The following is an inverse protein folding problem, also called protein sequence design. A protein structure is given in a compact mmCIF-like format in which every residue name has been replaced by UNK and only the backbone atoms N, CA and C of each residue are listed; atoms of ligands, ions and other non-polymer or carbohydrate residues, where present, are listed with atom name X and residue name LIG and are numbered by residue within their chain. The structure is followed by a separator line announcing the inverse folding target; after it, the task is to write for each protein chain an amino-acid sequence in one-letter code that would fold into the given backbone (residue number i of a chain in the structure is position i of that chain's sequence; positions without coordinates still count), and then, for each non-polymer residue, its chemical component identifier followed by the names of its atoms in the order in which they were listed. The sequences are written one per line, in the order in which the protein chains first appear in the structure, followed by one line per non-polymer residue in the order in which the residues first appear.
data_IF_897128347220
#
_entry.id   IF_897128347220
#
_cell.length_a   1.000
_cell.length_b   1.000
_cell.length_c   1.000
_cell.angle_alpha   90.00
_cell.angle_beta   90.00
_cell.angle_gamma   90.00
#
_symmetry.space_group_name_H-M   'P 1'
#
loop_
_entity.id
_entity.type
_entity.pdbx_description
1 polymer ?
#
# COMPACT_ATOMS: atom_id res chain seq x y z
N UNK A 1 8.68 -24.62 -6.40
CA UNK A 1 8.80 -24.51 -5.02
C UNK A 1 10.52 -23.92 -5.23
N UNK A 2 10.40 -22.58 -4.81
CA UNK A 2 11.81 -21.52 -4.63
C UNK A 2 12.28 -21.80 -3.33
N UNK A 3 13.98 -21.33 -3.06
CA UNK A 3 14.56 -21.62 -1.99
C UNK A 3 14.80 -19.84 -1.63
N UNK A 4 14.04 -19.41 -0.21
CA UNK A 4 14.80 -18.44 0.03
C UNK A 4 15.15 -18.02 0.89
N UNK A 5 16.21 -16.36 1.15
CA UNK A 5 16.76 -16.34 2.26
C UNK A 5 15.89 -15.65 3.26
N UNK A 6 15.69 -15.77 3.94
CA UNK A 6 14.67 -15.42 5.31
C UNK A 6 14.74 -13.80 5.71
N UNK A 7 13.94 -12.91 5.52
CA UNK A 7 14.88 -11.15 5.66
C UNK A 7 15.03 -11.01 7.31
N UNK A 8 13.95 -11.52 8.28
CA UNK A 8 14.28 -11.69 9.44
C UNK A 8 15.85 -12.43 9.86
N UNK A 9 15.83 -13.56 9.73
CA UNK A 9 17.20 -13.95 10.48
C UNK A 9 18.33 -14.27 9.21
N UNK A 10 18.05 -14.32 8.05
CA UNK A 10 19.24 -14.73 6.75
C UNK A 10 18.83 -16.23 6.53
N UNK A 11 18.27 -16.82 7.37
CA UNK A 11 18.57 -18.62 7.00
C UNK A 11 17.78 -18.58 5.86
N UNK A 12 18.26 -20.08 5.21
CA UNK A 12 18.04 -20.43 3.63
C UNK A 12 16.31 -21.45 3.77
N UNK A 13 15.20 -20.74 3.77
CA UNK A 13 14.03 -21.84 4.04
C UNK A 13 13.32 -21.73 2.26
N UNK A 14 12.23 -22.84 2.08
CA UNK A 14 11.37 -23.58 1.19
C UNK A 14 10.00 -22.24 1.43
N UNK A 15 10.24 -20.74 0.22
CA UNK A 15 9.40 -20.33 0.21
C UNK A 15 7.86 -20.25 0.42
N UNK A 16 7.47 -20.12 1.21
CA UNK A 16 5.93 -20.05 2.05
C UNK A 16 5.01 -18.56 1.75
N UNK A 17 3.95 -18.82 1.79
CA UNK A 17 3.25 -17.88 2.20
C UNK A 17 3.73 -16.74 3.06
N UNK A 18 3.95 -17.13 4.21
CA UNK A 18 4.50 -15.96 4.83
C UNK A 18 5.82 -15.41 4.89
N UNK A 19 6.33 -15.70 3.78
CA UNK A 19 7.75 -14.74 3.71
C UNK A 19 8.70 -14.92 4.30
N UNK A 20 8.56 -16.07 5.61
CA UNK A 20 9.55 -16.08 6.44
C UNK A 20 9.89 -17.24 6.97
N UNK A 21 10.78 -18.49 7.24
CA UNK A 21 11.29 -19.22 8.05
C UNK A 21 10.58 -19.69 8.68
N UNK A 22 10.20 -20.99 9.01
CA UNK A 22 9.35 -21.25 10.32
C UNK A 22 9.20 -21.40 11.62
N UNK A 23 10.85 -21.18 12.60
CA UNK A 23 11.40 -19.99 13.61
C UNK A 23 11.07 -19.15 13.52
N UNK A 24 11.15 -18.12 12.44
CA UNK A 24 10.77 -16.72 12.65
C UNK A 24 9.51 -16.56 12.50
N UNK A 25 8.14 -17.73 11.52
CA UNK A 25 7.16 -17.31 11.87
C UNK A 25 6.61 -17.73 13.16
N UNK A 26 7.12 -18.81 13.57
CA UNK A 26 6.86 -19.04 14.98
C UNK A 26 6.98 -18.09 16.23
N UNK A 27 8.31 -17.01 16.10
CA UNK A 27 8.66 -16.20 16.95
C UNK A 27 7.28 -15.15 16.85
N UNK A 28 7.02 -14.43 15.61
CA UNK A 28 5.96 -13.62 15.11
C UNK A 28 4.91 -13.90 15.80
N UNK A 29 4.43 -15.33 15.83
CA UNK A 29 2.96 -15.78 16.37
C UNK A 29 3.04 -15.53 17.82
N UNK A 30 4.24 -15.99 18.30
CA UNK A 30 4.47 -15.83 20.06
C UNK A 30 4.59 -14.69 20.69
N UNK A 31 5.44 -13.28 19.76
CA UNK A 31 4.93 -11.86 20.03
C UNK A 31 3.72 -11.68 20.01
N UNK A 32 3.18 -12.21 18.91
CA UNK A 32 1.52 -11.74 18.38
C UNK A 32 1.07 -11.75 19.78
N UNK A 33 0.72 -12.81 20.45
CA UNK A 33 0.25 -13.49 21.63
C UNK A 33 0.31 -12.36 23.09
N UNK A 34 1.63 -12.16 22.93
CA UNK A 34 2.18 -11.45 24.29
C UNK A 34 1.45 -9.76 23.78
N UNK A 35 1.54 -9.03 22.53
CA UNK A 35 0.98 -8.03 22.62
C UNK A 35 -0.73 -7.87 22.52
N UNK A 36 -1.01 -8.86 22.08
CA UNK A 36 -2.93 -9.27 22.59
C UNK A 36 -3.08 -9.33 23.96
N UNK A 37 -2.14 -10.07 24.55
CA UNK A 37 -2.30 -10.19 25.70
C UNK A 37 -2.24 -8.84 26.95
N UNK A 38 -1.03 -8.19 26.63
CA UNK A 38 -1.10 -7.09 26.97
C UNK A 38 -2.39 -6.07 26.56
N UNK A 39 -2.45 -5.71 25.50
CA UNK A 39 -3.95 -5.07 24.82
C UNK A 39 -5.00 -5.28 25.49
N UNK A 40 -5.37 -6.53 25.58
CA UNK A 40 -6.51 -7.36 26.83
C UNK A 40 -6.45 -5.91 28.13
N UNK A 41 -5.52 -5.56 28.76
CA UNK A 41 -5.48 -5.03 29.91
C UNK A 41 -5.69 -4.31 29.45
N UNK A 42 -4.51 -3.57 28.66
CA UNK A 42 -4.44 -2.25 28.38
C UNK A 42 -5.31 -1.43 26.97
N UNK A 43 -6.52 -1.30 27.34
CA UNK A 43 -7.32 -1.04 25.99
C UNK A 43 -6.95 0.44 25.06
N UNK A 44 -5.95 1.08 25.67
CA UNK A 44 -5.29 1.99 24.89
C UNK A 44 -4.12 2.26 25.41
N UNK A 45 -2.81 1.58 24.59
CA UNK A 45 -1.61 1.57 24.31
C UNK A 45 -0.96 2.73 23.40
N UNK A 46 0.13 2.87 23.81
CA UNK A 46 1.09 3.73 22.43
C UNK A 46 2.71 2.42 21.75
N UNK A 47 2.69 2.88 20.54
CA UNK A 47 3.81 1.83 20.19
C UNK A 47 4.98 1.42 20.91
N UNK A 48 5.46 2.46 21.84
CA UNK A 48 6.47 2.69 22.58
C UNK A 48 6.42 1.91 23.77
N UNK A 49 5.08 2.13 24.53
CA UNK A 49 4.73 1.55 25.35
C UNK A 49 4.68 -0.13 25.13
N UNK A 50 4.28 -0.24 23.93
CA UNK A 50 4.00 -2.13 23.91
C UNK A 50 5.26 -2.33 23.74
N UNK A 51 6.01 -1.94 22.95
CA UNK A 51 7.90 -2.46 23.22
C UNK A 51 8.59 -2.77 24.16
N UNK A 52 8.31 -1.52 25.48
CA UNK A 52 8.79 -1.27 26.74
C UNK A 52 8.34 -2.56 27.29
N UNK A 53 7.04 -2.55 27.61
CA UNK A 53 6.05 -3.99 27.95
C UNK A 53 6.95 -5.38 27.36
N UNK A 54 6.76 -5.82 26.17
CA UNK A 54 6.03 -7.02 26.05
C UNK A 54 7.78 -7.10 25.76
N UNK A 55 9.15 -5.98 24.71
CA UNK A 55 10.21 -6.43 24.37
C UNK A 55 9.87 -6.53 22.72
N UNK A 56 8.80 -6.76 22.38
CA UNK A 56 8.90 -7.02 20.86
C UNK A 56 9.15 -5.46 20.07
N UNK A 57 10.23 -5.98 19.32
CA UNK A 57 10.29 -4.78 18.04
C UNK A 57 9.66 -4.04 17.46
N UNK A 58 9.57 -2.80 17.73
CA UNK A 58 8.91 -1.75 17.12
C UNK A 58 8.52 -2.26 15.83
N UNK A 59 9.11 -2.73 14.64
CA UNK A 59 8.80 -2.68 13.56
C UNK A 59 7.83 -4.19 13.08
N UNK A 60 7.99 -4.48 14.20
CA UNK A 60 7.14 -6.41 13.99
C UNK A 60 5.96 -6.35 14.68
N UNK A 61 5.48 -4.51 15.67
CA UNK A 61 4.07 -4.72 16.22
C UNK A 61 3.64 -4.05 15.21
N UNK A 62 4.47 -2.75 14.21
CA UNK A 62 3.83 -1.89 13.06
C UNK A 62 3.28 -3.01 12.21
N UNK A 63 3.96 -3.92 11.50
CA UNK A 63 3.43 -5.37 10.52
C UNK A 63 2.64 -5.80 11.44
N UNK A 64 2.32 -6.12 12.92
CA UNK A 64 1.33 -6.86 13.13
C UNK A 64 -0.10 -6.02 13.02
N UNK A 65 0.18 -4.62 13.55
CA UNK A 65 -0.95 -3.46 12.99
C UNK A 65 -1.38 -3.68 11.72
N UNK A 66 -0.16 -3.59 11.20
CA UNK A 66 -0.97 -3.30 9.23
C UNK A 66 -1.45 -4.36 8.97
N UNK A 67 -1.54 -5.77 9.32
CA UNK A 67 -1.87 -6.65 9.25
C UNK A 67 -3.18 -6.73 9.78
N UNK A 68 -4.15 -5.59 10.22
CA UNK A 68 -5.38 -5.66 11.03
C UNK A 68 -5.94 -6.62 11.52
N UNK A 69 -4.90 -8.10 12.46
CA UNK A 69 -5.66 -8.39 13.02
C UNK A 69 -5.72 -8.39 14.69
N UNK A 70 -5.22 -6.75 14.80
CA UNK A 70 -5.31 -6.44 16.42
C UNK A 70 -6.14 -5.09 16.56
N UNK A 71 -6.39 -4.84 15.52
CA UNK A 71 -6.91 -3.05 15.45
C UNK A 71 -8.58 -2.88 15.62
N UNK A 72 -9.13 -4.02 15.78
CA UNK A 72 -11.03 -3.79 15.44
C UNK A 72 -11.44 -3.76 17.18
N UNK A 73 -10.11 -3.91 17.87
CA UNK A 73 -10.74 -4.19 19.74
C UNK A 73 -10.26 -3.18 19.95
N UNK A 74 -8.92 -2.63 20.02
CA UNK A 74 -8.08 -1.80 20.68
C UNK A 74 -7.52 -0.12 20.22
N UNK A 75 -7.52 0.52 21.22
CA UNK A 75 -7.38 2.11 20.38
C UNK A 75 -5.63 1.69 20.86
N UNK A 76 -4.57 1.66 19.36
CA UNK A 76 -3.21 1.65 19.51
C UNK A 76 -2.92 3.07 18.75
N UNK A 77 -1.53 3.86 19.56
CA UNK A 77 -1.30 4.70 18.48
C UNK A 77 -0.07 4.96 17.91
N UNK A 78 0.25 5.09 16.76
CA UNK A 78 1.16 4.70 16.19
C UNK A 78 1.72 5.58 14.89
N UNK A 79 3.12 6.28 14.89
CA UNK A 79 3.21 7.47 13.89
C UNK A 79 2.97 7.13 12.22
N UNK A 80 2.20 8.09 11.66
CA UNK A 80 1.90 7.99 10.22
C UNK A 80 3.46 7.75 9.56
N UNK A 81 3.42 6.87 8.62
CA UNK A 81 4.48 6.62 7.20
C UNK A 81 4.98 7.89 7.15
N UNK A 82 4.27 8.82 6.62
CA UNK A 82 4.46 9.84 5.50
C UNK A 82 5.53 11.48 7.11
N UNK A 83 4.03 11.29 7.63
CA UNK A 83 4.22 12.58 8.36
C UNK A 83 4.52 12.52 10.06
N UNK A 84 4.69 11.64 10.59
CA UNK A 84 5.06 10.90 12.14
C UNK A 84 3.76 11.37 12.72
N UNK A 85 2.58 11.88 12.18
CA UNK A 85 1.49 12.14 13.36
C UNK A 85 0.96 11.01 13.80
N UNK A 86 0.49 11.15 15.05
CA UNK A 86 0.07 9.46 15.95
C UNK A 86 -1.36 9.40 15.09
N UNK A 87 -1.76 8.10 14.53
CA UNK A 87 -3.05 7.64 14.10
C UNK A 87 -3.28 5.98 14.60
N UNK A 88 -4.42 6.44 14.97
CA UNK A 88 -4.79 4.87 15.47
C UNK A 88 -5.08 3.66 14.95
N UNK A 89 -5.54 3.86 13.33
CA UNK A 89 -5.93 3.42 12.68
C UNK A 89 -5.20 3.40 11.41
N UNK A 90 -5.29 2.73 9.99
CA UNK A 90 -4.85 2.45 8.60
C UNK A 90 -3.22 2.86 8.47
N UNK A 91 -2.61 3.58 7.56
CA UNK A 91 -1.02 3.53 7.34
C UNK A 91 -0.64 4.70 7.34
N UNK A 92 -1.54 5.77 6.68
CA UNK A 92 -1.67 7.19 6.68
C UNK A 92 -2.48 7.81 7.48
N UNK A 93 -2.32 9.04 8.05
CA UNK A 93 -3.32 10.45 8.89
C UNK A 93 -4.61 10.44 7.86
N UNK A 94 -5.40 10.98 8.02
CA UNK A 94 -6.44 11.51 6.94
C UNK A 94 -6.00 12.85 6.17
N UNK A 95 -4.94 13.44 6.53
CA UNK A 95 -4.07 14.46 5.89
C UNK A 95 -3.80 13.89 4.92
N UNK A 96 -2.76 13.26 5.03
CA UNK A 96 -1.70 12.38 4.13
C UNK A 96 -2.73 11.59 3.14
N UNK A 97 -3.66 10.89 3.64
CA UNK A 97 -4.79 9.95 2.84
C UNK A 97 -5.01 10.66 1.59
N UNK A 98 -5.83 11.93 2.11
CA UNK A 98 -6.24 13.35 1.35
C UNK A 98 -5.71 13.41 -0.42
N UNK A 99 -4.69 13.70 0.45
CA UNK A 99 -3.05 14.65 -0.06
C UNK A 99 -3.01 13.61 -1.57
N UNK A 100 -2.45 12.21 -1.69
CA UNK A 100 -2.85 10.94 -1.71
C UNK A 100 -3.72 11.40 -2.92
N UNK A 101 -5.11 11.29 -2.82
CA UNK A 101 -6.19 11.07 -3.43
C UNK A 101 -6.17 11.91 -4.14
N UNK A 102 -5.83 13.34 -3.58
CA UNK A 102 -5.83 14.37 -4.80
C UNK A 102 -4.90 14.69 -5.69
N UNK A 103 -3.87 13.43 -5.59
CA UNK A 103 -2.60 13.69 -6.60
C UNK A 103 -3.30 12.62 -7.68
N UNK A 104 -3.75 11.83 -7.42
CA UNK A 104 -4.38 10.66 -8.49
C UNK A 104 -5.75 11.34 -9.22
N UNK A 105 -6.06 12.52 -8.72
CA UNK A 105 -7.76 13.04 -9.15
C UNK A 105 -7.62 14.28 -9.73
N UNK A 106 -6.11 14.57 -10.19
CA UNK A 106 -5.99 15.82 -11.71
C UNK A 106 -5.32 14.71 -12.88
N UNK A 107 -6.49 15.71 -13.71
CA UNK A 107 -7.06 14.51 -14.91
C UNK A 107 -6.35 13.68 -15.95
N UNK A 108 -6.96 12.53 -16.47
CA UNK A 108 -6.86 12.00 -17.39
C UNK A 108 -7.72 12.53 -18.24
N UNK A 109 -7.38 13.84 -18.94
CA UNK A 109 -7.66 14.59 -19.87
C UNK A 109 -7.84 13.68 -21.35
N UNK A 110 -8.41 13.35 -22.00
CA UNK A 110 -8.50 12.58 -23.25
C UNK A 110 -8.46 13.79 -24.54
N UNK A 111 -7.09 14.34 -24.58
CA UNK A 111 -6.76 15.42 -25.68
C UNK A 111 -6.77 14.25 -27.22
N UNK A 112 -8.10 13.84 -27.78
CA UNK A 112 -8.02 13.66 -28.17
C UNK A 112 -8.66 14.57 -29.40
N UNK A 113 -8.34 15.62 -30.09
CA UNK A 113 -8.67 16.67 -31.05
C UNK A 113 -9.32 16.35 -32.40
N UNK A 114 -10.92 16.41 -32.03
CA UNK A 114 -12.40 16.40 -33.55
C UNK A 114 -11.63 17.39 -34.22
N UNK A 115 -10.75 17.42 -35.16
CA UNK A 115 -10.41 18.57 -36.46
C UNK A 115 -10.06 17.79 -37.46
N UNK A 116 -9.67 16.66 -37.61
CA UNK A 116 -9.11 15.50 -39.09
C UNK A 116 -10.30 15.36 -39.76
N UNK A 117 -11.34 15.45 -39.48
CA UNK A 117 -12.63 15.00 -40.81
C UNK A 117 -13.01 16.10 -41.49
N UNK A 118 -12.56 17.14 -42.10
CA UNK A 118 -13.43 18.23 -43.00
C UNK A 118 -12.17 18.53 -44.45
N UNK A 119 -11.60 17.38 -44.64
CA UNK A 119 -10.69 18.00 -45.88
C UNK A 119 -10.59 16.85 -47.34
N UNK A 120 -11.72 16.28 -47.50
CA UNK A 120 -11.91 15.16 -48.35
C UNK A 120 -12.49 15.42 -49.16
N UNK A 121 -13.64 16.72 -49.48
CA UNK A 121 -14.55 16.53 -50.33
C UNK A 121 -14.28 17.93 -50.92
N UNK A 122 -13.44 18.49 -51.20
CA UNK A 122 -13.10 19.23 -52.18
C UNK A 122 -12.37 19.42 -53.38
N UNK A 123 -11.55 18.28 -53.56
CA UNK A 123 -10.57 18.63 -54.67
C UNK A 123 -11.16 17.50 -55.65
N UNK A 124 -11.70 18.28 -56.78
CA UNK A 124 -11.87 17.66 -58.20
C UNK A 124 -12.73 17.20 -59.17
N UNK A 125 -14.09 17.33 -58.53
CA UNK A 125 -15.00 17.46 -59.68
C UNK A 125 -15.00 18.81 -60.16
N UNK A 126 -13.87 18.85 -61.58
CA UNK A 126 -13.91 19.99 -62.37
C UNK A 126 -12.82 19.64 -63.24
N UNK A 127 -12.85 18.46 -64.19
CA UNK A 127 -11.99 18.42 -65.78
C UNK A 127 -12.64 17.50 -66.35
N UNK A 128 -13.30 17.32 -66.79
CA UNK A 128 -14.10 16.64 -67.90
C UNK A 128 -14.06 17.94 -69.09
N UNK A 129 -13.01 17.84 -70.12
CA UNK A 129 -13.29 18.19 -71.43
C UNK A 129 -12.18 18.47 -72.12
N UNK A 130 -12.03 17.56 -73.00
CA UNK A 130 -10.68 17.86 -74.12
C UNK A 130 -9.97 17.31 -74.32
N UNK A 131 -9.29 15.73 -75.38
CA UNK A 131 -9.33 15.61 -76.64
C UNK A 131 -8.57 15.59 -77.28
N UNK A 132 -7.91 14.93 -78.23
CA UNK A 132 -7.52 14.67 -79.04
C UNK A 132 -5.42 14.14 -79.61
N UNK A 133 -5.22 13.39 -79.74
CA UNK A 133 -4.57 12.54 -81.12
C UNK A 133 -4.99 11.26 -81.81
#
# INVERSE_FOLDING_TARGET
MGLKNCPECGRLFVENASGLCPACYEQVEADEVKVVDYLRDARKATLQEIHDITGVKENIIMRMLRRGRILSDFAVSYPCETCGELITEGRLCSRCSKGFTDQIKKPAEPAWNASDRKESQKTHERMYSNKIR
#
